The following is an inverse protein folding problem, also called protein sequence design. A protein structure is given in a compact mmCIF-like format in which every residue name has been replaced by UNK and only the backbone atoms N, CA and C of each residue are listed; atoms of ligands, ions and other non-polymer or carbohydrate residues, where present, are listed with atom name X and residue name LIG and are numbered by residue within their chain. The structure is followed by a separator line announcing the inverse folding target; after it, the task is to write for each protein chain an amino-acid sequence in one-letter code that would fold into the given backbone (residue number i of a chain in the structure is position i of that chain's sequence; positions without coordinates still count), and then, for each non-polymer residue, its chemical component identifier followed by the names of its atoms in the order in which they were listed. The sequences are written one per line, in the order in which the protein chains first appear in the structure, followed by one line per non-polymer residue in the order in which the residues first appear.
data_IF_932678251669
#
_entry.id   IF_932678251669
#
_cell.length_a   1.000
_cell.length_b   1.000
_cell.length_c   1.000
_cell.angle_alpha   90.00
_cell.angle_beta   90.00
_cell.angle_gamma   90.00
#
_symmetry.space_group_name_H-M   'P 1'
#
loop_
_entity.id
_entity.type
_entity.pdbx_description
1 polymer ?
#
# COMPACT_ATOMS: atom_id res chain seq x y z
N UNK A 1 -0.49 -15.63 -10.71
CA UNK A 1 -1.01 -16.80 -10.15
C UNK A 1 -2.01 -16.93 -9.76
N UNK A 2 -3.06 -17.70 -10.65
CA UNK A 2 -4.42 -17.47 -10.14
C UNK A 2 -4.60 -18.37 -9.04
N UNK A 3 -5.53 -17.45 -7.71
CA UNK A 3 -5.74 -17.97 -6.45
C UNK A 3 -6.75 -18.64 -6.86
N UNK A 4 -6.55 -20.17 -6.46
CA UNK A 4 -8.21 -20.88 -6.60
C UNK A 4 -9.00 -20.14 -5.99
N UNK A 5 -9.68 -19.51 -6.92
CA UNK A 5 -10.81 -18.74 -6.42
C UNK A 5 -12.30 -19.84 -5.43
N UNK A 6 -12.36 -20.62 -5.61
CA UNK A 6 -12.95 -21.60 -5.22
C UNK A 6 -12.40 -22.01 -3.69
N UNK A 7 -10.86 -21.60 -3.15
CA UNK A 7 -10.12 -22.09 -2.00
C UNK A 7 -10.35 -20.18 -1.10
N UNK A 8 -11.30 -20.15 -0.33
CA UNK A 8 -11.88 -19.26 0.60
C UNK A 8 -10.43 -18.91 1.45
N UNK A 9 -9.56 -19.78 1.72
CA UNK A 9 -8.63 -19.93 2.29
C UNK A 9 -7.42 -19.06 1.79
N UNK A 10 -7.08 -19.08 0.54
CA UNK A 10 -6.30 -18.45 -0.06
C UNK A 10 -6.83 -16.93 -0.85
N UNK A 11 -7.95 -16.37 0.04
CA UNK A 11 -8.00 -15.18 0.27
C UNK A 11 -7.65 -14.39 2.12
N UNK A 12 -7.36 -15.24 2.79
CA UNK A 12 -7.68 -14.70 4.29
C UNK A 12 -6.29 -13.62 4.55
N UNK A 13 -5.56 -13.21 3.55
CA UNK A 13 -4.52 -12.42 3.17
C UNK A 13 -5.33 -10.84 3.44
N UNK A 14 -6.21 -11.54 2.62
CA UNK A 14 -7.00 -10.19 2.50
C UNK A 14 -7.99 -9.39 3.71
N UNK A 15 -7.92 -9.89 4.55
CA UNK A 15 -8.53 -9.58 5.66
C UNK A 15 -7.85 -8.36 6.52
N UNK A 16 -6.48 -8.33 6.27
CA UNK A 16 -5.41 -7.66 6.87
C UNK A 16 -5.33 -5.84 5.86
N UNK A 17 -6.13 -5.92 4.33
CA UNK A 17 -5.87 -5.02 3.62
C UNK A 17 -6.19 -3.65 4.08
N UNK A 18 -5.46 -2.66 3.93
CA UNK A 18 -5.72 -1.50 4.11
C UNK A 18 -7.01 -1.03 2.19
N UNK A 19 -7.04 0.20 2.53
CA UNK A 19 -8.01 1.03 1.17
C UNK A 19 -7.00 0.61 0.05
N UNK A 20 -5.56 1.21 0.04
CA UNK A 20 -4.90 1.39 -1.02
C UNK A 20 -3.99 -0.05 -1.31
N UNK A 21 -3.76 -1.07 -0.40
CA UNK A 21 -3.83 -2.56 -0.82
C UNK A 21 -4.67 -3.46 -1.59
N UNK A 22 -5.96 -2.52 -0.70
CA UNK A 22 -7.52 -3.28 -1.87
C UNK A 22 -7.59 -2.64 -3.35
N UNK A 23 -6.67 -1.70 -3.40
CA UNK A 23 -6.67 -0.73 -4.78
C UNK A 23 -5.95 -1.56 -5.18
N UNK A 24 -4.38 -1.61 -5.07
CA UNK A 24 -3.51 -2.99 -5.46
C UNK A 24 -4.42 -4.36 -6.00
N UNK A 25 -4.38 -5.00 -5.52
CA UNK A 25 -5.70 -6.64 -5.45
C UNK A 25 -6.11 -6.03 -6.85
N UNK A 26 -7.59 -5.02 -7.09
CA UNK A 26 -8.08 -4.95 -7.87
C UNK A 26 -7.21 -4.60 -9.54
N UNK A 27 -6.57 -3.62 -9.18
CA UNK A 27 -5.74 -3.03 -10.52
C UNK A 27 -4.96 -4.02 -10.84
N UNK A 28 -4.26 -5.16 -10.37
CA UNK A 28 -3.34 -6.24 -10.88
C UNK A 28 -4.00 -6.93 -11.14
N UNK A 29 -5.36 -7.24 -11.29
CA UNK A 29 -5.89 -7.96 -12.42
C UNK A 29 -6.49 -7.56 -13.27
N UNK A 30 -6.42 -5.80 -13.51
CA UNK A 30 -7.16 -5.19 -14.62
C UNK A 30 -5.79 -5.40 -15.99
N UNK A 31 -6.30 -6.21 -17.34
CA UNK A 31 -5.75 -6.94 -18.05
C UNK A 31 -4.85 -5.56 -18.55
N UNK A 32 -5.34 -4.27 -18.70
CA UNK A 32 -5.38 -3.31 -19.32
C UNK A 32 -4.17 -2.56 -18.83
N UNK A 33 -4.05 -2.57 -17.27
CA UNK A 33 -2.65 -2.05 -16.58
C UNK A 33 -1.97 -3.49 -16.29
N UNK A 34 -2.13 -4.42 -16.65
CA UNK A 34 -1.01 -5.54 -16.74
C UNK A 34 -0.33 -5.53 -18.33
N UNK A 35 -1.50 -5.21 -19.02
CA UNK A 35 -0.61 -4.78 -20.71
C UNK A 35 0.44 -3.44 -20.41
N UNK A 36 -0.61 -2.27 -20.03
CA UNK A 36 0.66 -1.23 -19.76
C UNK A 36 1.94 -1.64 -19.37
N UNK A 37 1.68 -2.16 -18.34
CA UNK A 37 3.06 -2.78 -17.23
C UNK A 37 3.96 -3.45 -17.73
N UNK A 38 3.55 -4.34 -18.96
CA UNK A 38 4.70 -5.24 -19.32
C UNK A 38 5.21 -4.12 -20.56
N UNK A 39 4.29 -3.37 -21.34
CA UNK A 39 5.20 -2.65 -22.57
C UNK A 39 6.06 -1.34 -21.49
N UNK A 40 5.89 -1.03 -20.52
CA UNK A 40 6.75 0.36 -19.42
C UNK A 40 7.86 -1.33 -19.24
N UNK A 41 8.86 -1.35 -19.86
CA UNK A 41 9.91 -1.50 -19.56
C UNK A 41 10.75 -0.76 -18.08
N UNK A 42 10.29 -0.81 -17.12
CA UNK A 42 10.95 0.53 -15.55
C UNK A 42 12.08 0.06 -16.10
N UNK A 43 13.28 0.75 -16.69
CA UNK A 43 14.61 0.46 -15.95
C UNK A 43 14.68 1.44 -14.63
N UNK A 44 14.33 0.53 -13.67
CA UNK A 44 14.81 1.23 -12.43
C UNK A 44 16.42 0.72 -11.70
N UNK A 45 17.06 1.62 -11.31
CA UNK A 45 18.29 1.13 -10.86
C UNK A 45 18.07 0.80 -9.72
N UNK A 46 18.11 -0.50 -8.85
CA UNK A 46 18.07 -1.00 -7.56
C UNK A 46 19.40 -0.57 -6.71
N UNK A 47 19.77 0.36 -5.97
CA UNK A 47 20.99 0.43 -5.46
C UNK A 47 20.53 -0.06 -4.07
N UNK A 48 21.43 -0.96 -3.76
CA UNK A 48 21.04 -1.06 -2.19
C UNK A 48 21.68 -0.17 -1.62
N UNK A 49 21.34 0.44 -0.13
CA UNK A 49 21.51 0.99 0.47
C UNK A 49 21.81 0.83 2.32
N UNK A 50 22.89 0.96 2.97
CA UNK A 50 22.87 0.39 3.67
C UNK A 50 21.34 0.39 5.06
N UNK A 51 21.66 -0.81 6.18
CA UNK A 51 20.99 -0.85 6.71
C UNK A 51 19.03 -0.96 6.69
N UNK A 52 18.72 -1.65 5.84
CA UNK A 52 17.34 -2.50 5.32
C UNK A 52 16.50 -1.71 4.76
N UNK A 53 17.45 -0.33 3.87
CA UNK A 53 16.71 0.11 2.74
C UNK A 53 16.72 -0.19 1.66
N UNK A 54 15.91 0.05 0.90
CA UNK A 54 16.11 -0.28 -0.63
C UNK A 54 15.83 1.01 -1.65
N UNK A 55 16.71 1.76 -2.36
CA UNK A 55 16.62 2.67 -2.93
C UNK A 55 16.26 2.56 -4.57
N UNK A 56 15.45 2.90 -4.97
CA UNK A 56 14.66 2.37 -6.14
C UNK A 56 15.01 4.11 -7.23
N UNK A 57 16.17 4.69 -7.71
CA UNK A 57 16.73 5.33 -8.37
C UNK A 57 15.22 5.48 -10.48
N UNK A 58 14.42 5.95 -10.04
CA UNK A 58 13.93 6.60 -11.47
C UNK A 58 14.67 7.41 -12.22
N UNK A 59 15.46 6.91 -13.32
CA UNK A 59 15.70 7.71 -14.28
C UNK A 59 14.78 8.46 -15.07
N UNK A 60 13.35 8.13 -15.26
CA UNK A 60 12.85 8.54 -16.57
C UNK A 60 11.28 8.74 -15.59
N UNK A 61 10.09 9.90 -15.72
CA UNK A 61 9.25 9.67 -15.45
C UNK A 61 8.27 8.16 -16.44
N UNK A 62 7.08 7.78 -15.53
CA UNK A 62 6.80 6.88 -16.46
C UNK A 62 5.44 7.38 -16.96
N UNK A 63 5.13 8.00 -17.73
CA UNK A 63 3.91 8.32 -17.96
C UNK A 63 2.68 7.84 -17.84
N UNK A 64 2.68 6.51 -18.91
CA UNK A 64 1.92 5.46 -18.34
C UNK A 64 1.33 4.61 -17.66
N UNK A 65 2.52 5.04 -16.02
CA UNK A 65 1.80 4.60 -14.77
C UNK A 65 0.70 5.47 -14.46
N UNK A 66 1.25 6.95 -14.52
CA UNK A 66 0.68 7.69 -13.71
C UNK A 66 -1.38 7.97 -14.13
N UNK A 67 -1.52 7.60 -15.54
CA UNK A 67 -2.88 6.96 -15.75
C UNK A 67 -3.40 6.17 -14.71
N UNK A 68 -3.04 5.56 -13.99
CA UNK A 68 -3.03 4.69 -13.20
C UNK A 68 -3.07 4.87 -11.72
N UNK A 69 -2.48 6.04 -11.61
CA UNK A 69 -2.67 6.53 -10.53
C UNK A 69 -1.41 6.29 -9.34
N UNK A 70 -0.06 5.82 -10.18
CA UNK A 70 0.84 4.55 -9.57
C UNK A 70 2.11 5.72 -9.84
N UNK A 71 3.26 6.08 -9.21
CA UNK A 71 4.22 6.45 -9.49
C UNK A 71 5.55 5.26 -9.90
N UNK A 72 5.24 4.30 -9.16
CA UNK A 72 5.97 2.92 -9.51
C UNK A 72 4.88 1.83 -8.96
N UNK A 73 5.06 0.50 -9.69
CA UNK A 73 4.10 -0.53 -8.87
C UNK A 73 5.77 -2.00 -9.50
N UNK A 74 5.60 -2.80 -8.14
CA UNK A 74 5.81 -4.16 -8.93
C UNK A 74 5.04 -4.75 -9.87
N UNK A 75 5.57 -6.02 -10.06
CA UNK A 75 5.28 -7.12 -11.29
C UNK A 75 3.47 -7.34 -11.24
N UNK A 76 2.72 -7.21 -11.49
CA UNK A 76 1.35 -7.63 -10.96
C UNK A 76 0.76 -8.99 -10.56
N UNK A 77 1.75 -10.10 -11.07
CA UNK A 77 2.08 -11.37 -10.27
C UNK A 77 1.59 -11.29 -8.58
N UNK A 78 2.59 -9.86 -8.19
CA UNK A 78 2.80 -9.87 -6.99
C UNK A 78 1.63 -9.41 -5.90
N UNK A 79 1.65 -9.94 -4.68
CA UNK A 79 0.12 -9.85 -3.85
C UNK A 79 0.66 -8.42 -2.81
N UNK A 80 -0.87 -8.10 -2.59
CA UNK A 80 -0.78 -6.67 -2.01
C UNK A 80 0.27 -6.36 -0.61
N UNK A 81 0.45 -8.15 -0.35
CA UNK A 81 1.69 -8.01 1.10
C UNK A 81 3.31 -7.71 0.62
N UNK A 82 3.14 -8.45 -0.56
CA UNK A 82 4.95 -8.46 -0.88
C UNK A 82 5.13 -7.33 -2.46
N UNK A 83 4.12 -7.14 -3.22
CA UNK A 83 4.20 -5.47 -3.83
C UNK A 83 4.53 -4.54 -3.23
N UNK A 84 5.29 -3.89 -3.73
CA UNK A 84 6.07 -1.94 -3.59
C UNK A 84 4.93 -1.47 -4.75
N UNK A 85 4.47 -0.75 -3.80
CA UNK A 85 3.50 0.35 -5.14
C UNK A 85 3.37 1.86 -5.00
N UNK A 86 4.20 2.62 -4.99
CA UNK A 86 3.68 4.39 -4.67
C UNK A 86 3.00 4.49 -5.55
N UNK A 87 2.29 4.80 -4.69
CA UNK A 87 0.55 5.79 -5.28
C UNK A 87 0.75 7.56 -5.27
N UNK A 88 0.41 8.34 -6.44
CA UNK A 88 0.40 9.27 -6.90
C UNK A 88 -0.34 9.76 -5.45
N UNK A 89 0.21 10.88 -4.57
CA UNK A 89 -0.13 11.95 -3.94
C UNK A 89 -1.63 13.01 -3.96
N UNK A 90 -1.79 12.90 -5.79
CA UNK A 90 -2.99 13.59 -6.24
C UNK A 90 -3.99 12.70 -5.58
N UNK A 91 -4.04 11.60 -5.85
CA UNK A 91 -5.00 10.42 -6.44
C UNK A 91 -5.34 9.75 -4.91
N UNK A 92 -3.90 9.85 -4.20
CA UNK A 92 -4.11 8.89 -3.17
C UNK A 92 -3.78 9.37 -1.59
N UNK A 93 -4.95 10.00 -0.69
CA UNK A 93 -5.11 11.15 -0.18
C UNK A 93 -4.64 9.90 1.50
N UNK A 94 -3.77 9.28 1.40
CA UNK A 94 -3.02 8.79 2.21
C UNK A 94 -1.58 9.20 2.75
N UNK A 95 -1.04 9.53 1.15
CA UNK A 95 0.27 9.93 1.33
C UNK A 95 0.45 11.12 1.99
N UNK A 96 1.28 11.16 3.00
CA UNK A 96 1.93 11.94 3.82
C UNK A 96 2.75 13.07 3.42
N UNK A 97 2.54 14.20 2.91
CA UNK A 97 3.16 15.11 2.68
C UNK A 97 4.23 16.06 3.59
N UNK A 98 5.44 16.10 3.25
CA UNK A 98 6.41 16.03 4.15
C UNK A 98 7.36 17.63 3.96
N UNK A 99 8.02 17.95 4.37
CA UNK A 99 9.32 18.89 4.21
C UNK A 99 10.66 18.63 5.03
N UNK A 100 11.35 18.13 4.22
CA UNK A 100 12.85 18.18 5.12
C UNK A 100 13.76 19.00 5.08
N UNK A 101 14.17 19.56 6.75
CA UNK A 101 15.37 20.50 6.44
C UNK A 101 16.46 19.95 7.72
N UNK A 102 17.80 20.11 7.40
CA UNK A 102 19.06 20.12 7.91
C UNK A 102 18.81 20.03 9.39
N UNK A 103 19.35 19.77 9.57
CA UNK A 103 19.46 19.69 11.26
C UNK A 103 20.26 20.78 11.82
N UNK A 104 21.01 21.68 10.78
CA UNK A 104 21.35 22.64 11.60
C UNK A 104 20.19 23.96 11.48
N UNK A 105 18.92 23.62 10.93
CA UNK A 105 17.58 24.75 10.75
C UNK A 105 16.83 24.59 12.42
N UNK A 106 16.68 26.29 12.82
CA UNK A 106 15.76 26.08 14.50
C UNK A 106 14.66 25.82 13.87
N UNK A 107 14.17 24.20 13.68
CA UNK A 107 13.05 23.97 13.98
C UNK A 107 12.49 22.66 15.24
N UNK A 108 11.66 23.48 15.83
CA UNK A 108 10.94 22.46 17.08
C UNK A 108 10.45 21.10 16.91
N UNK A 109 11.22 20.26 15.71
CA UNK A 109 11.09 18.55 15.76
C UNK A 109 12.31 17.85 15.70
N UNK A 110 11.99 16.74 16.54
CA UNK A 110 12.94 15.48 16.73
C UNK A 110 13.97 15.21 15.31
N UNK A 111 14.90 14.73 15.52
CA UNK A 111 15.68 14.41 14.63
C UNK A 111 15.00 13.32 13.69
N UNK A 112 14.70 12.82 12.46
CA UNK A 112 14.63 11.72 11.70
C UNK A 112 16.07 10.70 11.34
N UNK A 113 16.12 9.90 11.42
CA UNK A 113 17.15 9.28 10.42
C UNK A 113 16.19 7.55 10.11
N UNK A 114 16.55 7.93 8.91
CA UNK A 114 16.32 6.40 8.49
C UNK A 114 16.69 5.26 8.70
N UNK A 115 18.17 4.89 9.27
CA UNK A 115 18.48 4.02 9.73
C UNK A 115 17.94 3.29 10.82
N UNK A 116 17.22 4.35 11.56
CA UNK A 116 16.39 4.05 12.92
C UNK A 116 15.35 3.28 12.82
N UNK A 117 14.38 3.14 11.15
CA UNK A 117 13.40 2.83 11.38
C UNK A 117 13.82 1.04 11.00
N UNK A 118 13.22 0.66 11.96
CA UNK A 118 13.51 -1.23 11.55
C UNK A 118 12.44 -2.14 10.36
N UNK A 119 11.44 -1.40 10.22
CA UNK A 119 10.79 -2.04 9.05
C UNK A 119 11.65 -1.84 7.69
N UNK A 120 10.91 -2.72 6.25
CA UNK A 120 11.04 -2.47 5.49
C UNK A 120 11.44 -0.76 5.07
N UNK A 121 11.75 -0.31 4.31
CA UNK A 121 11.76 0.70 3.93
C UNK A 121 12.23 1.17 2.05
N UNK A 122 11.75 1.56 1.38
CA UNK A 122 11.94 1.81 0.11
C UNK A 122 11.82 3.67 -0.49
N UNK A 123 12.88 3.89 -0.94
CA UNK A 123 13.33 5.10 -1.09
C UNK A 123 12.96 5.36 -3.05
N UNK A 124 12.01 5.69 -3.48
CA UNK A 124 12.19 5.61 -4.57
C UNK A 124 12.12 7.51 -5.10
N UNK A 125 13.40 8.07 -5.74
CA UNK A 125 13.78 8.81 -6.08
C UNK A 125 14.16 9.00 -7.32
N UNK A 126 13.24 10.55 -7.52
CA UNK A 126 12.69 11.11 -8.66
C UNK A 126 13.79 11.83 -9.16
N UNK A 127 14.80 11.87 -10.65
CA UNK A 127 15.57 13.35 -10.53
C UNK A 127 14.52 14.69 -10.74
N UNK A 128 15.51 15.59 -9.60
CA UNK A 128 14.56 16.72 -9.56
C UNK A 128 13.54 17.15 -9.01
N UNK A 129 12.95 15.70 -8.50
CA UNK A 129 12.13 15.69 -7.96
C UNK A 129 11.69 15.63 -6.47
N UNK A 130 10.42 15.21 -5.80
CA UNK A 130 10.58 14.93 -4.67
C UNK A 130 10.39 13.78 -4.18
N UNK A 131 11.32 13.51 -3.08
CA UNK A 131 11.38 11.90 -2.59
C UNK A 131 10.12 10.81 -2.08
N UNK A 132 10.36 9.30 -2.18
CA UNK A 132 9.03 9.07 -1.93
C UNK A 132 9.66 8.41 -1.29
N UNK A 133 9.21 7.51 -0.24
CA UNK A 133 9.63 7.05 1.01
C UNK A 133 8.11 5.79 1.04
N UNK A 134 8.34 4.59 1.22
CA UNK A 134 7.74 3.53 1.32
C UNK A 134 7.73 2.27 2.61
N UNK A 135 7.22 2.46 3.76
CA UNK A 135 7.08 1.84 4.81
C UNK A 135 6.52 0.62 4.83
N UNK A 136 7.20 -0.33 4.83
CA UNK A 136 6.08 -1.46 4.60
C UNK A 136 6.58 -2.67 6.09
N UNK A 137 5.44 -3.31 6.96
CA UNK A 137 5.42 -4.05 7.74
C UNK A 137 4.26 -5.07 8.16
N UNK A 138 4.52 -6.55 7.33
CA UNK A 138 3.49 -7.09 7.65
C UNK A 138 2.51 -6.78 7.12
N UNK A 139 2.35 -6.28 5.88
CA UNK A 139 1.35 -5.78 4.98
C UNK A 139 0.45 -4.96 4.75
N UNK A 140 1.59 -3.92 6.23
CA UNK A 140 0.73 -2.54 6.39
C UNK A 140 1.72 -1.68 5.69
N UNK A 141 1.24 -0.41 5.12
CA UNK A 141 2.61 0.40 4.08
C UNK A 141 1.98 1.95 5.07
N UNK A 142 2.90 2.66 5.16
CA UNK A 142 2.96 4.40 5.10
C UNK A 142 3.83 4.98 4.05
N UNK A 143 3.56 5.88 2.87
CA UNK A 143 3.72 6.31 1.86
C UNK A 143 3.78 7.72 2.55
N UNK A 144 5.24 8.27 2.46
CA UNK A 144 5.53 9.86 2.34
C UNK A 144 5.98 9.99 1.09
N UNK A 145 5.72 11.60 0.96
CA UNK A 145 6.07 12.15 -0.30
C UNK A 145 7.06 13.61 0.70
N UNK A 146 8.39 13.71 0.09
CA UNK A 146 9.01 14.49 1.33
C UNK A 146 9.71 15.58 0.38
N UNK A 147 9.87 16.92 0.80
CA UNK A 147 10.29 17.84 -0.55
C UNK A 147 11.80 18.07 0.53
N UNK A 148 12.50 18.51 -0.28
CA UNK A 148 13.77 19.49 0.82
C UNK A 148 14.77 18.86 0.70
N UNK A 149 15.21 18.44 1.83
CA UNK A 149 16.98 17.88 2.55
C UNK A 149 16.56 16.13 1.72
N UNK A 150 17.77 15.91 1.36
CA UNK A 150 17.81 14.33 1.13
C UNK A 150 17.43 13.21 1.97
N UNK A 151 16.51 12.59 2.55
CA UNK A 151 15.88 11.81 3.62
C UNK A 151 17.02 10.71 4.13
N UNK A 152 17.92 10.34 3.24
CA UNK A 152 19.07 9.51 3.67
C UNK A 152 19.80 10.14 4.71
N UNK A 153 20.12 11.17 4.61
CA UNK A 153 21.15 12.41 5.50
C UNK A 153 19.97 12.46 6.58
N UNK A 154 20.61 12.36 8.07
CA UNK A 154 19.41 12.85 9.29
C UNK A 154 18.98 14.52 9.08
N UNK A 155 17.51 13.72 9.25
CA UNK A 155 17.04 15.54 8.97
C UNK A 155 15.61 15.86 9.90
N UNK A 156 15.44 16.92 9.80
CA UNK A 156 13.75 17.61 10.54
C UNK A 156 12.60 17.57 9.63
N UNK A 157 11.83 16.57 10.19
CA UNK A 157 10.41 16.46 8.91
C UNK A 157 9.24 16.99 10.09
N UNK A 158 8.92 17.89 8.95
CA UNK A 158 7.81 18.98 9.06
C UNK A 158 6.53 18.46 7.93
N UNK A 159 5.17 18.67 8.77
CA UNK A 159 3.92 18.10 8.09
C UNK A 159 3.65 19.36 7.14
N UNK A 160 3.68 19.18 5.78
CA UNK A 160 2.96 20.40 4.99
C UNK A 160 1.67 20.65 4.98
N UNK A 161 1.21 21.61 5.43
CA UNK A 161 0.66 22.61 6.27
C UNK A 161 -0.92 21.51 6.72
N UNK A 162 -1.96 22.36 6.84
CA UNK A 162 -3.35 21.91 7.53
C UNK A 162 -3.82 21.03 6.62
N UNK A 163 -4.48 20.11 6.98
CA UNK A 163 -5.14 19.01 5.58
C UNK A 163 -6.34 19.44 5.40
N UNK A 164 -6.80 19.25 4.35
CA UNK A 164 -8.04 20.04 3.68
C UNK A 164 -9.26 18.74 4.52
N UNK A 165 -10.03 19.34 5.12
CA UNK A 165 -11.22 18.94 5.50
C UNK A 165 -11.25 18.24 4.95
N UNK A 166 -11.99 17.07 3.86
CA UNK A 166 -12.47 16.23 3.47
C UNK A 166 -11.18 14.98 3.00
N UNK A 167 -10.17 15.52 3.49
CA UNK A 167 -8.86 14.72 3.22
C UNK A 167 -8.36 14.44 4.59
N UNK A 168 -8.80 15.11 5.92
CA UNK A 168 -8.39 15.31 7.08
C UNK A 168 -7.94 13.76 8.25
N UNK A 169 -9.24 12.85 8.03
CA UNK A 169 -9.09 11.87 8.40
C UNK A 169 -8.61 11.11 8.05
N UNK A 170 -7.61 10.93 6.73
CA UNK A 170 -6.75 10.06 5.99
C UNK A 170 -5.60 10.62 6.56
N UNK A 171 -5.26 11.95 6.25
CA UNK A 171 -3.85 11.89 6.67
C UNK A 171 -3.43 12.32 8.10
N UNK A 172 -4.27 12.63 8.99
CA UNK A 172 -4.55 12.44 10.43
C UNK A 172 -3.91 10.66 11.04
N UNK A 173 -4.85 9.78 9.95
CA UNK A 173 -4.33 8.36 10.61
C UNK A 173 -2.78 8.16 9.99
N UNK A 174 -2.14 8.84 9.12
CA UNK A 174 -0.86 8.60 8.03
C UNK A 174 -0.30 9.47 9.33
N UNK A 175 -0.22 10.62 9.58
CA UNK A 175 0.71 11.41 10.64
C UNK A 175 0.83 10.35 12.11
N UNK A 176 -0.66 9.69 12.32
CA UNK A 176 -0.05 9.29 13.63
C UNK A 176 0.62 7.87 13.52
N UNK A 177 0.48 6.91 12.41
CA UNK A 177 1.14 5.76 12.33
C UNK A 177 2.66 6.50 11.61
N UNK A 178 2.68 7.73 11.07
CA UNK A 178 4.43 7.95 11.29
C UNK A 178 5.36 8.45 13.07
N UNK A 179 4.03 8.71 13.54
CA UNK A 179 4.87 9.36 14.99
C UNK A 179 4.90 8.15 15.31
N UNK A 180 3.91 6.85 15.61
CA UNK A 180 4.29 5.55 16.30
C UNK A 180 5.67 4.77 15.34
N UNK A 181 6.01 5.10 14.27
CA UNK A 181 7.12 4.76 13.42
C UNK A 181 8.35 5.21 13.75
N UNK A 182 8.32 6.57 14.08
CA UNK A 182 9.65 7.16 14.62
C UNK A 182 9.95 7.14 16.08
N UNK A 183 8.60 6.27 16.89
CA UNK A 183 8.70 6.10 18.16
C UNK A 183 9.76 4.81 18.56
N UNK A 184 9.05 3.69 17.07
CA UNK A 184 9.72 2.48 17.84
C UNK A 184 9.90 1.67 16.56
N UNK A 185 10.28 2.72 15.38
CA UNK A 185 11.25 2.39 14.64
C UNK A 185 10.29 1.41 13.34
N UNK A 186 9.04 0.75 13.85
CA UNK A 186 7.95 -0.21 13.32
C UNK A 186 6.50 0.41 13.09
N UNK A 187 5.79 0.00 11.76
CA UNK A 187 4.42 0.03 11.89
C UNK A 187 3.27 -0.49 13.16
N UNK A 188 2.76 -0.11 13.75
CA UNK A 188 1.98 -0.97 14.86
C UNK A 188 0.53 -1.32 14.48
N UNK A 189 0.32 -2.08 14.56
CA UNK A 189 -1.11 -3.21 14.03
C UNK A 189 -2.33 -2.36 14.71
N UNK A 190 -2.23 -1.46 15.56
CA UNK A 190 -3.28 -0.51 15.65
C UNK A 190 -3.47 0.70 14.92
N UNK A 191 -1.86 1.52 13.81
CA UNK A 191 -1.95 2.52 13.16
C UNK A 191 -2.78 2.17 11.75
N UNK A 192 -2.73 0.82 11.42
CA UNK A 192 -3.04 0.69 10.26
C UNK A 192 -4.45 0.21 10.17
N UNK A 193 -5.62 0.93 10.23
CA UNK A 193 -7.15 0.84 9.82
C UNK A 193 -7.27 -0.16 8.82
N UNK A 194 -7.78 -1.56 9.00
CA UNK A 194 -8.17 -2.24 8.21
C UNK A 194 -9.55 -1.99 7.69
N UNK A 195 -9.62 -1.93 5.78
CA UNK A 195 -10.86 -1.46 5.18
C UNK A 195 -12.13 -2.04 6.27
N UNK A 196 -13.32 -1.26 6.41
CA UNK A 196 -14.36 -2.51 6.69
C UNK A 196 -15.04 -2.78 5.86
N UNK A 197 -14.94 -2.92 4.78
CA UNK A 197 -15.51 -3.56 3.37
C UNK A 197 -15.01 -4.81 3.10
N UNK A 198 -13.76 -4.75 3.99
CA UNK A 198 -12.61 -6.03 3.32
C UNK A 198 -13.85 -6.88 3.35
N UNK A 199 -14.65 -7.97 4.20
CA UNK A 199 -15.08 -8.80 3.80
C UNK A 199 -15.96 -8.85 2.05
N UNK A 200 -16.68 -7.94 2.40
CA UNK A 200 -17.33 -7.77 0.94
C UNK A 200 -16.55 -7.50 -0.12
N UNK A 201 -15.57 -6.82 -0.19
CA UNK A 201 -14.23 -6.77 -1.30
C UNK A 201 -13.66 -8.12 -1.32
N UNK A 202 -13.45 -8.58 -0.78
CA UNK A 202 -13.04 -10.39 -0.82
C UNK A 202 -14.10 -11.48 -1.87
N UNK A 203 -15.43 -11.20 -1.45
CA UNK A 203 -16.20 -11.64 -2.28
C UNK A 203 -16.41 -11.10 -3.43
N UNK A 204 -16.33 -9.79 -3.79
CA UNK A 204 -16.07 -9.11 -4.96
C UNK A 204 -14.81 -9.57 -6.02
N UNK A 205 -13.58 -9.67 -5.00
CA UNK A 205 -12.27 -10.38 -5.62
C UNK A 205 -12.23 -11.94 -6.13
N UNK A 206 -13.11 -12.38 -5.26
CA UNK A 206 -13.56 -14.06 -5.69
C UNK A 206 -13.71 -14.07 -7.17
N UNK A 207 -15.64 -13.03 -6.74
CA UNK A 207 -16.27 -13.38 -8.20
C UNK A 207 -15.39 -12.88 -9.38
N UNK A 208 -14.25 -12.11 -9.16
CA UNK A 208 -13.52 -11.19 -9.96
C UNK A 208 -12.48 -13.07 -11.03
N UNK A 209 -11.81 -13.23 -9.98
CA UNK A 209 -11.14 -13.80 -10.34
C UNK A 209 -11.51 -15.55 -10.71
N UNK A 210 -13.11 -15.32 -10.04
CA UNK A 210 -13.62 -16.93 -11.21
C UNK A 210 -14.06 -16.56 -12.53
N UNK A 211 -14.51 -14.61 -12.89
CA UNK A 211 -14.65 -14.26 -14.01
C UNK A 211 -13.62 -14.70 -15.23
N UNK A 212 -12.01 -14.28 -14.25
CA UNK A 212 -11.06 -13.87 -15.30
C UNK A 212 -10.56 -15.40 -15.18
N UNK A 213 -10.93 -16.59 -14.57
CA UNK A 213 -10.99 -17.93 -15.01
C UNK A 213 -11.87 -18.95 -15.80
N UNK A 214 -12.72 -17.75 -16.21
CA UNK A 214 -14.18 -18.43 -17.24
C UNK A 214 -15.16 -19.10 -16.37
N UNK A 215 -14.97 -19.05 -15.13
CA UNK A 215 -16.02 -19.77 -14.49
C UNK A 215 -17.42 -19.46 -15.05
N UNK A 216 -18.50 -20.46 -15.00
CA UNK A 216 -19.95 -19.69 -15.31
C UNK A 216 -20.58 -19.34 -14.17
N UNK A 217 -21.79 -18.51 -14.22
CA UNK A 217 -22.06 -17.63 -13.08
C UNK A 217 -22.98 -18.66 -12.76
N UNK A 218 -23.55 -19.82 -12.59
CA UNK A 218 -24.25 -20.50 -12.39
C UNK A 218 -23.40 -21.45 -11.32
N UNK A 219 -22.04 -21.80 -11.62
CA UNK A 219 -21.14 -22.26 -10.61
C UNK A 219 -20.22 -21.07 -9.83
N UNK A 220 -20.39 -19.79 -9.97
CA UNK A 220 -19.67 -19.15 -8.84
C UNK A 220 -20.45 -18.90 -7.76
N UNK A 221 -22.30 -18.89 -8.25
CA UNK A 221 -23.49 -18.88 -7.62
C UNK A 221 -23.26 -20.05 -6.50
N UNK A 222 -23.04 -21.08 -6.75
CA UNK A 222 -24.12 -22.42 -6.28
C UNK A 222 -22.26 -22.54 -4.79
N UNK A 223 -21.04 -22.04 -5.30
CA UNK A 223 -19.77 -22.02 -4.37
C UNK A 223 -20.15 -21.29 -3.43
N UNK A 224 -20.19 -19.86 -3.77
CA UNK A 224 -20.43 -18.53 -3.00
C UNK A 224 -21.43 -18.58 -1.65
N UNK A 225 -22.99 -19.10 -2.39
CA UNK A 225 -23.71 -19.03 -1.68
C UNK A 225 -23.89 -20.61 -0.40
N UNK A 226 -22.97 -21.90 -1.28
CA UNK A 226 -22.76 -22.78 0.01
C UNK A 226 -22.03 -22.24 1.21
N UNK A 227 -21.14 -21.54 0.58
CA UNK A 227 -20.57 -21.21 1.91
C UNK A 227 -21.28 -20.09 2.87
N UNK A 228 -21.95 -19.25 2.54
CA UNK A 228 -22.90 -18.62 3.14
C UNK A 228 -23.79 -19.14 4.17
N UNK A 229 -24.39 -20.30 3.55
CA UNK A 229 -25.09 -21.07 4.49
C UNK A 229 -24.58 -22.19 5.12
N UNK A 230 -23.24 -22.32 4.75
CA UNK A 230 -22.18 -23.03 6.19
C UNK A 230 -21.96 -22.16 7.35
N UNK A 231 -21.78 -20.83 6.71
CA UNK A 231 -21.62 -20.29 7.65
C UNK A 231 -22.69 -19.35 8.64
N UNK A 232 -23.80 -19.36 8.11
CA UNK A 232 -25.34 -19.22 8.96
C UNK A 232 -25.69 -20.44 9.75
N UNK A 233 -25.09 -21.56 9.41
CA UNK A 233 -25.49 -22.63 10.37
C UNK A 233 -24.72 -22.90 11.12
N UNK A 234 -22.97 -22.74 11.46
CA UNK A 234 -22.32 -22.34 12.66
C UNK A 234 -22.56 -21.11 13.69
N UNK A 235 -22.93 -20.56 12.85
CA UNK A 235 -23.47 -19.06 13.77
C UNK A 235 -24.96 -19.42 14.38
N UNK A 236 -25.45 -20.08 14.03
CA UNK A 236 -26.76 -20.54 14.67
C UNK A 236 -26.67 -21.35 15.54
N UNK A 237 -25.53 -22.39 15.62
CA UNK A 237 -25.34 -23.55 16.83
C UNK A 237 -24.75 -22.73 17.78
N UNK A 238 -24.13 -21.98 17.72
CA UNK A 238 -23.17 -21.30 18.90
C UNK A 238 -25.00 -20.63 20.12
N UNK A 239 -25.70 -20.75 19.87
CA UNK A 239 -26.88 -19.67 20.52
C UNK A 239 -27.75 -20.24 21.42
N UNK A 240 -27.39 -22.28 21.65
CA UNK A 240 -28.31 -23.35 22.35
C UNK A 240 -27.33 -23.81 23.32
N UNK A 241 -27.03 -22.84 24.60
CA UNK A 241 -26.53 -23.41 26.18
C UNK A 241 -26.73 -22.08 27.10
#
# INVERSE_FOLDING_TARGET
MNSDWKDNHGYDYTARLSRREWAWEFLRRNACFCEAWRTCQLEYGILGYDAGTTMLVSQFETPRLTEWGLLYSSAPDQDALTAIVFWSPELCSSVLRMTAFPLSARIDATPFLLRDIACASVLLDVPSGPQHLLFADEGRGLQLLVEGEEVVRPVRLLTNGAPKADLASAQLRSLHCFNELRLTGRLSPSSVQRDPLSPRLRHVLRVLDADLSGAGREEIGEVLLAEGRASERWQGSGRAL
#
